data_IF_717903168063
#
_entry.id   IF_717903168063
#
_cell.length_a   1.000
_cell.length_b   1.000
_cell.length_c   1.000
_cell.angle_alpha   90.00
_cell.angle_beta   90.00
_cell.angle_gamma   90.00
#
_symmetry.space_group_name_H-M   'P 1'
#
loop_
_entity.id
_entity.type
_entity.pdbx_description
1 polymer ?
#
# COMPACT_ATOMS: atom_id res chain seq x y z
N UNK A 1 29.83 8.29 -0.93
CA UNK A 1 29.28 7.42 0.96
C UNK A 1 29.02 8.26 1.83
N UNK A 2 27.93 7.89 1.97
CA UNK A 2 27.87 8.81 3.51
C UNK A 2 27.25 8.22 4.69
N UNK A 3 28.29 8.99 5.87
CA UNK A 3 28.39 8.10 7.30
C UNK A 3 27.61 9.00 7.62
N UNK A 4 26.94 8.10 8.93
CA UNK A 4 25.75 8.77 9.51
C UNK A 4 25.34 8.03 10.60
N UNK A 5 24.13 8.61 11.02
CA UNK A 5 23.06 7.35 12.28
C UNK A 5 22.03 6.96 11.39
N UNK A 6 21.99 5.90 11.41
CA UNK A 6 21.04 4.70 10.99
C UNK A 6 19.56 4.90 11.85
N UNK A 7 18.60 5.53 10.91
CA UNK A 7 17.17 5.82 11.74
C UNK A 7 16.57 4.67 12.39
N UNK A 8 17.04 3.74 11.88
CA UNK A 8 16.04 3.00 12.49
C UNK A 8 16.91 1.60 13.89
N UNK A 9 18.29 1.42 13.33
CA UNK A 9 18.99 0.61 14.49
C UNK A 9 20.14 1.93 15.43
N UNK A 10 19.94 3.10 15.09
CA UNK A 10 20.45 3.93 15.39
C UNK A 10 21.66 3.97 15.54
N UNK A 11 22.58 3.07 15.12
CA UNK A 11 23.88 3.33 14.66
C UNK A 11 24.77 3.94 14.15
N UNK A 12 25.84 4.46 13.86
CA UNK A 12 26.47 4.91 12.99
C UNK A 12 26.88 4.13 12.23
N UNK A 13 26.56 4.16 10.66
CA UNK A 13 26.96 3.25 9.97
C UNK A 13 27.20 4.20 8.48
N UNK A 14 27.67 3.27 7.37
CA UNK A 14 27.39 3.55 5.99
C UNK A 14 25.73 3.66 5.67
N UNK A 15 25.58 4.74 5.59
CA UNK A 15 23.85 5.11 5.00
C UNK A 15 23.68 5.08 3.79
N UNK A 16 22.56 3.80 3.14
CA UNK A 16 21.85 3.92 2.02
C UNK A 16 21.06 5.13 1.59
N UNK A 17 21.20 4.63 -0.12
CA UNK A 17 19.57 5.60 -0.61
C UNK A 17 18.58 5.17 -0.55
N UNK A 18 17.93 5.25 0.52
CA UNK A 18 16.44 4.26 1.02
C UNK A 18 15.56 4.81 0.15
N UNK A 19 14.24 4.56 -0.87
CA UNK A 19 13.67 4.89 -1.24
C UNK A 19 11.92 4.79 0.03
N UNK A 20 11.52 5.62 -0.45
CA UNK A 20 9.86 5.15 0.59
C UNK A 20 9.28 4.45 -0.07
N UNK A 21 8.73 4.41 -1.49
CA UNK A 21 8.19 3.35 -2.24
C UNK A 21 9.11 2.33 -2.19
N UNK A 22 9.07 1.21 -2.84
CA UNK A 22 9.72 0.26 -3.29
C UNK A 22 9.99 0.86 -4.86
N UNK A 23 11.20 0.45 -5.41
CA UNK A 23 11.72 0.13 -6.52
C UNK A 23 10.68 -0.05 -7.49
N UNK A 24 9.85 -1.29 -7.42
CA UNK A 24 8.87 -1.97 -8.06
C UNK A 24 7.88 -0.91 -8.46
N UNK A 25 7.34 -0.32 -7.46
CA UNK A 25 6.26 0.51 -7.41
C UNK A 25 6.74 1.60 -8.59
N UNK A 26 7.86 2.32 -8.47
CA UNK A 26 8.39 3.31 -9.52
C UNK A 26 8.20 2.64 -10.76
N UNK A 27 8.66 1.05 -10.95
CA UNK A 27 8.95 0.59 -12.26
C UNK A 27 7.85 0.84 -12.56
N UNK A 28 6.27 -0.17 -12.51
CA UNK A 28 5.29 0.64 -13.08
C UNK A 28 4.69 1.16 -13.21
N UNK A 29 4.84 2.17 -12.38
CA UNK A 29 3.79 3.67 -12.55
C UNK A 29 4.90 4.37 -13.69
N UNK A 30 5.88 4.44 -14.37
CA UNK A 30 7.16 4.72 -14.81
C UNK A 30 6.47 3.80 -16.28
N UNK A 31 6.80 2.60 -16.22
CA UNK A 31 6.00 2.31 -17.40
C UNK A 31 4.81 2.27 -18.11
N UNK A 32 3.77 3.16 -17.35
CA UNK A 32 2.53 3.68 -17.54
C UNK A 32 2.54 4.98 -17.93
N UNK A 33 3.64 5.87 -17.52
CA UNK A 33 3.82 6.97 -17.69
C UNK A 33 2.76 7.96 -16.70
N UNK A 34 2.64 7.26 -15.76
CA UNK A 34 2.27 7.77 -14.37
C UNK A 34 2.13 8.67 -13.78
N UNK A 35 2.28 9.80 -13.22
CA UNK A 35 3.03 9.72 -11.65
C UNK A 35 2.66 9.39 -10.35
N UNK A 36 3.02 9.44 -9.27
CA UNK A 36 2.68 8.78 -7.82
C UNK A 36 2.20 10.01 -7.38
N UNK A 37 1.58 9.38 -6.33
CA UNK A 37 1.54 10.95 -5.09
C UNK A 37 2.20 10.96 -4.08
N UNK A 38 3.14 11.75 -3.78
CA UNK A 38 4.07 11.59 -2.27
C UNK A 38 3.67 12.39 -1.38
N UNK A 39 3.31 12.57 -0.15
CA UNK A 39 3.13 13.34 0.68
C UNK A 39 4.81 14.19 0.77
N UNK A 40 4.50 15.67 1.24
CA UNK A 40 5.72 16.63 1.28
C UNK A 40 5.13 17.10 2.73
N UNK A 41 5.80 16.74 3.56
CA UNK A 41 5.77 17.04 5.10
C UNK A 41 5.88 18.52 5.71
N UNK A 42 6.65 19.55 4.30
CA UNK A 42 7.67 20.62 4.75
C UNK A 42 6.43 21.60 4.36
N UNK A 43 5.36 20.80 3.37
CA UNK A 43 4.32 21.50 2.93
C UNK A 43 3.00 21.23 3.74
N UNK A 44 2.82 20.27 3.76
CA UNK A 44 1.86 19.63 4.99
C UNK A 44 0.64 18.83 3.45
N UNK A 45 0.99 19.39 2.79
CA UNK A 45 0.50 18.97 1.04
C UNK A 45 0.77 16.96 0.61
N UNK A 46 -0.08 16.79 -0.34
CA UNK A 46 0.34 15.99 -1.31
C UNK A 46 0.50 16.30 -2.68
N UNK A 47 1.35 15.64 -3.63
CA UNK A 47 1.73 16.20 -4.89
C UNK A 47 1.38 15.16 -5.73
N UNK A 48 1.55 15.19 -6.85
CA UNK A 48 1.56 14.41 -8.08
C UNK A 48 3.34 14.56 -8.71
N UNK A 49 4.15 13.75 -8.68
CA UNK A 49 5.58 13.56 -8.69
C UNK A 49 6.02 12.69 -9.87
N UNK A 50 6.79 12.54 -10.69
CA UNK A 50 7.34 11.54 -11.06
C UNK A 50 8.83 11.07 -10.40
N UNK A 51 9.30 12.40 -9.38
CA UNK A 51 10.53 12.06 -9.03
C UNK A 51 10.27 10.61 -7.53
N UNK A 52 11.74 9.71 -7.74
CA UNK A 52 11.52 8.81 -7.45
C UNK A 52 12.09 9.78 -5.91
N UNK A 53 11.35 9.48 -4.64
CA UNK A 53 11.39 9.88 -3.38
C UNK A 53 12.68 8.75 -2.83
N UNK A 54 13.91 9.38 -2.40
CA UNK A 54 14.69 9.01 -1.85
C UNK A 54 15.58 9.42 -0.47
N UNK A 55 16.33 9.44 -0.01
CA UNK A 55 16.95 9.80 1.13
C UNK A 55 17.74 8.26 1.88
N UNK A 56 19.16 9.25 2.05
CA UNK A 56 19.93 8.67 3.34
C UNK A 56 19.49 8.57 4.39
N UNK A 57 19.25 7.46 4.93
CA UNK A 57 18.32 7.36 5.88
C UNK A 57 18.56 6.19 7.07
N UNK A 58 19.06 4.89 6.19
CA UNK A 58 18.95 3.40 6.71
C UNK A 58 20.46 2.78 6.09
N UNK A 59 21.07 2.46 7.70
CA UNK A 59 22.40 1.59 6.91
C UNK A 59 22.17 0.18 6.33
N UNK A 60 22.84 -0.36 5.41
CA UNK A 60 22.85 -1.54 4.80
C UNK A 60 22.13 -3.19 4.83
N UNK A 61 22.06 -2.94 5.98
CA UNK A 61 21.28 -4.22 7.11
C UNK A 61 19.88 -3.73 7.20
N UNK A 62 19.25 -2.40 7.46
CA UNK A 62 18.08 -2.27 7.61
C UNK A 62 17.78 -1.81 6.40
N UNK A 63 18.06 -1.71 5.68
CA UNK A 63 17.69 -1.37 3.83
C UNK A 63 17.49 -2.66 3.64
N UNK A 64 18.37 -3.96 3.81
CA UNK A 64 18.28 -5.54 2.82
C UNK A 64 16.92 -6.17 3.53
N UNK A 65 16.71 -5.64 4.85
CA UNK A 65 15.33 -5.92 5.75
C UNK A 65 14.39 -6.05 5.28
N UNK A 66 13.79 -4.69 4.68
CA UNK A 66 13.07 -4.08 3.57
C UNK A 66 12.99 -4.31 2.20
N UNK A 67 14.28 -4.32 1.74
CA UNK A 67 14.48 -5.06 0.45
C UNK A 67 14.01 -6.78 0.16
N UNK A 68 14.12 -7.36 1.14
CA UNK A 68 13.91 -8.55 1.01
C UNK A 68 11.75 -9.18 1.12
N UNK A 69 11.66 -7.94 1.68
CA UNK A 69 10.11 -7.83 2.02
C UNK A 69 9.48 -7.43 0.64
N UNK A 70 9.95 -6.31 0.11
CA UNK A 70 9.33 -6.03 -0.77
C UNK A 70 9.92 -6.58 -2.01
N UNK A 71 10.65 -7.56 -2.40
CA UNK A 71 10.46 -8.81 -3.32
C UNK A 71 9.08 -9.46 -3.26
N UNK A 72 8.42 -9.96 -1.84
CA UNK A 72 7.62 -10.90 -1.78
C UNK A 72 6.59 -10.25 -1.93
N UNK A 73 6.19 -9.17 -1.59
CA UNK A 73 4.88 -7.84 -1.65
C UNK A 73 5.30 -7.70 -3.52
N UNK A 74 6.44 -7.84 -4.27
CA UNK A 74 5.98 -7.21 -5.56
C UNK A 74 5.79 -8.25 -6.21
N UNK A 75 5.46 -9.66 -6.01
CA UNK A 75 5.24 -10.79 -6.52
C UNK A 75 3.32 -10.84 -5.94
N UNK A 76 2.95 -10.21 -5.30
CA UNK A 76 1.91 -10.22 -5.04
C UNK A 76 0.93 -9.07 -5.61
N UNK A 77 1.28 -7.79 -5.39
CA UNK A 77 1.40 -6.89 -6.77
C UNK A 77 0.76 -7.56 -8.19
N UNK A 78 2.63 -8.05 -8.93
CA UNK A 78 2.75 -7.92 -10.12
C UNK A 78 0.95 -9.06 -10.62
N UNK A 79 0.97 -9.99 -9.81
CA UNK A 79 0.01 -11.12 -9.85
C UNK A 79 -1.43 -10.01 -9.78
N UNK A 80 -2.12 -9.43 -9.25
CA UNK A 80 -3.07 -8.26 -9.25
C UNK A 80 -3.49 -8.31 -10.56
N UNK A 81 -2.13 -7.24 -10.51
CA UNK A 81 -1.98 -6.57 -11.66
C UNK A 81 -2.12 -6.71 -13.01
N UNK A 82 -1.90 -8.54 -13.03
CA UNK A 82 -1.85 -9.49 -14.44
C UNK A 82 -3.12 -9.98 -14.26
N UNK A 83 -3.79 -10.08 -13.51
CA UNK A 83 -5.45 -10.66 -13.46
C UNK A 83 -6.30 -10.01 -13.64
N UNK A 84 -7.40 -10.78 -14.78
CA UNK A 84 -8.60 -9.84 -15.56
C UNK A 84 -9.52 -9.60 -14.44
N UNK A 85 -10.76 -9.07 -14.73
CA UNK A 85 -11.36 -8.59 -13.40
C UNK A 85 -12.53 -9.46 -13.23
N UNK A 86 -12.12 -10.85 -13.79
CA UNK A 86 -13.70 -11.89 -13.25
C UNK A 86 -12.41 -12.36 -11.64
N UNK A 87 -11.39 -12.31 -11.81
CA UNK A 87 -10.22 -13.08 -11.43
C UNK A 87 -10.14 -11.97 -9.84
N UNK A 88 -9.96 -10.63 -10.30
CA UNK A 88 -10.35 -9.18 -9.81
C UNK A 88 -11.01 -9.91 -8.36
N UNK A 89 -12.57 -9.43 -9.19
CA UNK A 89 -13.58 -9.64 -8.47
C UNK A 89 -13.48 -10.59 -7.26
N UNK A 90 -13.51 -12.30 -7.78
CA UNK A 90 -13.22 -13.31 -6.93
C UNK A 90 -12.06 -13.19 -5.77
N UNK A 91 -11.25 -12.78 -5.92
CA UNK A 91 -10.13 -12.28 -5.05
C UNK A 91 -10.85 -11.21 -3.81
N UNK A 92 -11.57 -10.36 -4.00
CA UNK A 92 -11.79 -9.44 -2.99
C UNK A 92 -13.30 -9.67 -2.69
N UNK A 93 -13.81 -11.03 -2.86
CA UNK A 93 -15.39 -11.18 -2.10
C UNK A 93 -14.69 -12.65 -0.72
N UNK A 94 -13.26 -12.40 -0.12
CA UNK A 94 -13.06 -13.05 0.77
C UNK A 94 -13.30 -12.69 1.94
N UNK A 95 -14.38 -12.94 2.86
CA UNK A 95 -14.69 -12.59 4.32
C UNK A 95 -13.39 -12.97 5.32
N UNK A 96 -13.38 -11.97 6.81
CA UNK A 96 -12.01 -11.82 6.81
C UNK A 96 -11.21 -13.74 7.38
N UNK A 97 -9.69 -14.07 7.14
CA UNK A 97 -9.56 -14.94 7.02
C UNK A 97 -9.13 -16.08 8.53
N UNK A 98 -9.92 -15.26 9.49
CA UNK A 98 -10.37 -16.06 10.96
C UNK A 98 -10.94 -16.89 10.41
N UNK A 99 -12.03 -16.96 8.97
CA UNK A 99 -13.23 -17.89 8.81
C UNK A 99 -12.17 -18.73 7.69
N UNK A 100 -11.30 -18.96 7.27
CA UNK A 100 -10.32 -19.51 6.42
C UNK A 100 -11.06 -21.04 6.04
N UNK A 101 -10.70 -21.86 7.61
CA UNK A 101 -10.99 -23.17 7.97
C UNK A 101 -12.52 -23.52 7.74
N UNK A 102 -13.32 -22.77 8.03
CA UNK A 102 -14.68 -22.54 8.07
C UNK A 102 -14.97 -22.53 6.68
N UNK A 103 -14.62 -21.54 6.06
CA UNK A 103 -15.03 -21.34 4.51
C UNK A 103 -14.43 -22.50 3.56
N UNK A 104 -13.33 -22.86 3.99
CA UNK A 104 -12.17 -24.02 3.01
C UNK A 104 -13.65 -25.20 3.49
N UNK A 105 -13.88 -25.92 4.49
CA UNK A 105 -14.41 -26.93 5.06
C UNK A 105 -16.08 -26.82 4.22
N UNK A 106 -16.65 -25.24 4.07
CA UNK A 106 -17.90 -25.04 3.61
C UNK A 106 -17.45 -25.52 1.73
N UNK A 107 -16.80 -24.81 1.40
CA UNK A 107 -16.34 -25.38 0.26
C UNK A 107 -15.98 -26.42 -0.48
N UNK A 108 -15.62 -27.32 0.22
CA UNK A 108 -14.86 -28.80 0.08
C UNK A 108 -16.41 -29.38 0.29
N UNK A 109 -17.58 -29.01 1.30
CA UNK A 109 -18.81 -29.58 1.33
C UNK A 109 -19.56 -29.51 0.42
N UNK A 110 -19.72 -28.01 -0.28
CA UNK A 110 -20.13 -28.14 -1.15
C UNK A 110 -20.13 -27.86 -2.82
N UNK A 111 -18.90 -28.77 -2.97
CA UNK A 111 -17.78 -28.80 -4.26
C UNK A 111 -18.02 -27.68 -4.76
N UNK A 112 -17.76 -26.25 -4.37
CA UNK A 112 -17.31 -25.22 -4.87
C UNK A 112 -15.85 -25.45 -5.97
N UNK A 113 -16.44 -24.30 -6.88
CA UNK A 113 -14.91 -24.94 -7.66
C UNK A 113 -13.84 -24.14 -7.33
N UNK A 114 -12.88 -25.02 -7.93
CA UNK A 114 -11.52 -24.65 -7.51
C UNK A 114 -10.94 -23.15 -7.48
N UNK A 115 -11.78 -22.46 -8.40
CA UNK A 115 -11.72 -21.06 -7.82
C UNK A 115 -11.89 -20.13 -7.00
N UNK A 116 -13.16 -20.65 -6.17
CA UNK A 116 -13.48 -20.31 -4.94
C UNK A 116 -11.98 -20.35 -3.76
N UNK A 117 -11.42 -21.04 -4.04
CA UNK A 117 -10.09 -21.58 -2.78
C UNK A 117 -9.13 -20.76 -3.23
N UNK A 118 -8.63 -20.40 -4.31
CA UNK A 118 -7.40 -19.38 -5.13
C UNK A 118 -7.52 -18.50 -4.29
N UNK A 119 -8.69 -17.16 -4.06
CA UNK A 119 -8.34 -16.08 -3.38
C UNK A 119 -7.82 -16.60 -2.07
N UNK A 120 -8.22 -17.74 -1.37
CA UNK A 120 -7.31 -17.94 0.37
C UNK A 120 -6.17 -17.80 -0.05
N UNK A 121 -5.63 -18.90 -1.07
CA UNK A 121 -4.52 -19.34 -1.56
C UNK A 121 -3.66 -17.89 -1.60
N UNK A 122 -4.35 -17.27 -2.36
CA UNK A 122 -3.31 -15.26 -2.13
C UNK A 122 -3.44 -14.63 -1.41
N UNK A 123 -4.55 -14.19 -0.84
CA UNK A 123 -4.60 -13.60 0.88
C UNK A 123 -4.68 -14.67 1.64
N UNK A 124 -3.35 -15.49 1.85
CA UNK A 124 -2.77 -16.44 2.91
C UNK A 124 -2.34 -15.37 4.12
N UNK A 125 -2.31 -15.89 5.64
CA UNK A 125 -1.78 -15.24 6.81
C UNK A 125 -0.36 -14.84 5.77
N UNK A 126 0.58 -15.66 5.27
CA UNK A 126 2.03 -14.68 4.94
C UNK A 126 2.16 -13.81 4.25
N UNK A 127 1.07 -13.92 3.18
CA UNK A 127 0.94 -12.90 1.91
C UNK A 127 0.74 -11.13 3.10
N UNK A 128 -0.48 -11.18 3.61
CA UNK A 128 -0.63 -10.43 4.35
C UNK A 128 -0.03 -9.57 5.38
N UNK A 129 0.59 -10.66 6.51
CA UNK A 129 2.05 -10.42 6.93
C UNK A 129 2.91 -9.46 6.24
N UNK A 130 3.46 -10.06 5.19
CA UNK A 130 4.23 -9.50 3.85
C UNK A 130 3.68 -8.10 3.74
N UNK A 131 2.34 -7.85 3.39
CA UNK A 131 1.84 -6.65 2.91
C UNK A 131 2.19 -5.80 4.19
N UNK A 132 1.54 -5.99 5.63
CA UNK A 132 1.27 -5.33 6.27
C UNK A 132 3.09 -4.62 6.99
N UNK A 133 3.99 -5.66 7.01
CA UNK A 133 5.25 -5.39 6.81
C UNK A 133 5.85 -3.96 5.93
N UNK A 134 5.35 -4.36 4.69
CA UNK A 134 5.60 -3.43 3.54
C UNK A 134 5.12 -1.81 3.76
N UNK A 135 3.77 -2.24 4.18
CA UNK A 135 3.18 -0.58 4.56
C UNK A 135 3.75 -0.24 5.83
N UNK A 136 3.82 -1.01 6.72
CA UNK A 136 4.44 -0.47 7.91
C UNK A 136 5.76 0.44 7.10
N UNK A 137 6.74 -0.74 6.70
CA UNK A 137 7.73 0.24 6.31
C UNK A 137 7.88 1.53 5.39
N UNK A 138 6.83 1.62 5.03
CA UNK A 138 6.71 3.19 3.94
C UNK A 138 5.93 4.34 5.11
N UNK A 139 5.07 3.51 5.84
CA UNK A 139 5.30 4.67 7.04
C UNK A 139 6.03 5.03 8.13
N UNK A 140 6.78 4.16 8.29
CA UNK A 140 8.45 4.35 8.75
C UNK A 140 9.00 5.37 8.13
N UNK A 141 9.32 5.34 6.80
CA UNK A 141 10.37 5.82 5.62
C UNK A 141 9.98 7.18 5.79
N UNK A 142 8.76 7.55 5.49
CA UNK A 142 8.25 8.61 5.61
C UNK A 142 8.27 9.35 7.14
N UNK A 143 7.87 8.37 8.19
CA UNK A 143 8.59 9.45 9.40
C UNK A 143 9.43 9.66 9.45
N UNK A 144 10.61 9.29 9.11
CA UNK A 144 12.26 9.56 8.58
C UNK A 144 12.46 10.19 7.61
N UNK A 145 11.81 10.53 6.68
CA UNK A 145 12.16 11.24 5.76
C UNK A 145 11.70 12.68 5.94
N UNK A 146 10.51 13.30 6.40
CA UNK A 146 10.59 14.69 6.16
C UNK A 146 9.60 15.16 7.37
N UNK A 147 10.17 13.88 8.35
CA UNK A 147 9.40 14.30 10.02
C UNK A 147 7.84 14.77 9.72
N UNK A 148 7.05 13.57 9.21
CA UNK A 148 5.54 13.89 8.25
C UNK A 148 5.13 14.36 9.83
N UNK A 149 4.13 14.99 10.47
CA UNK A 149 3.69 15.58 11.73
C UNK A 149 2.77 14.53 11.61
N UNK A 150 1.91 14.10 10.93
CA UNK A 150 0.75 13.83 10.99
C UNK A 150 0.97 12.34 11.78
N UNK A 151 2.44 11.62 11.92
CA UNK A 151 2.79 10.39 12.74
C UNK A 151 3.37 10.84 13.96
N UNK A 152 2.94 10.30 15.23
CA UNK A 152 2.74 10.28 16.19
C UNK A 152 4.65 9.74 16.34
N UNK A 153 4.76 10.71 17.67
CA UNK A 153 6.33 10.05 18.23
C UNK A 153 5.61 8.15 18.69
N UNK A 154 4.65 8.06 19.37
CA UNK A 154 4.27 7.26 19.68
C UNK A 154 3.56 5.62 18.97
N UNK A 155 3.40 6.20 17.72
CA UNK A 155 3.46 5.12 16.77
C UNK A 155 4.34 5.35 16.18
N UNK A 156 5.37 5.61 15.58
CA UNK A 156 6.95 5.73 15.33
C UNK A 156 7.30 4.98 15.73
N UNK A 157 7.33 5.15 17.32
CA UNK A 157 8.47 4.32 18.18
C UNK A 157 7.47 2.94 18.17
N UNK A 158 5.92 2.35 18.15
CA UNK A 158 5.70 1.33 18.07
C UNK A 158 6.17 0.80 16.41
N UNK A 159 6.24 1.42 16.03
CA UNK A 159 6.84 0.81 14.10
C UNK A 159 8.37 0.45 14.18
N UNK A 160 9.19 1.33 15.07
CA UNK A 160 10.49 0.71 15.23
C UNK A 160 10.77 -0.51 16.10
N UNK A 161 10.05 -0.32 17.35
CA UNK A 161 9.66 -1.96 18.03
C UNK A 161 9.54 -2.97 17.11
N UNK A 162 8.64 -2.91 16.36
CA UNK A 162 8.36 -4.01 15.33
C UNK A 162 9.14 -4.38 14.54
N UNK A 163 10.16 -3.83 13.74
CA UNK A 163 11.40 -4.22 12.87
C UNK A 163 12.62 -4.65 14.06
N UNK A 164 12.83 -3.76 15.13
CA UNK A 164 13.73 -4.02 15.74
C UNK A 164 14.02 -4.82 16.64
N UNK A 165 13.03 -5.40 17.29
CA UNK A 165 13.18 -6.36 18.12
C UNK A 165 11.94 -7.14 18.06
N UNK A 166 11.31 -7.83 16.42
CA UNK A 166 10.43 -8.44 15.85
C UNK A 166 9.22 -8.89 16.81
N UNK A 167 8.76 -7.34 17.55
CA UNK A 167 7.54 -7.37 18.96
C UNK A 167 6.37 -7.42 18.10
N UNK A 168 5.59 -8.24 18.35
CA UNK A 168 4.14 -7.68 17.75
C UNK A 168 3.57 -6.33 18.04
N UNK A 169 2.95 -6.10 16.77
CA UNK A 169 2.55 -4.72 16.37
C UNK A 169 0.98 -4.97 15.65
N UNK A 170 -0.22 -5.38 16.62
CA UNK A 170 -1.01 -5.94 15.97
C UNK A 170 -1.83 -4.92 15.42
N UNK A 171 -2.25 -5.01 14.03
CA UNK A 171 -3.44 -3.55 13.04
C UNK A 171 -4.46 -4.50 12.39
N UNK A 172 -5.39 -3.22 12.59
CA UNK A 172 -6.46 -3.68 11.59
C UNK A 172 -6.13 -3.21 10.53
N UNK A 173 -6.32 -4.10 9.26
CA UNK A 173 -5.85 -3.92 7.84
C UNK A 173 -6.99 -4.35 7.41
N UNK A 174 -7.69 -3.12 6.03
CA UNK A 174 -8.31 -3.55 4.89
C UNK A 174 -8.03 -3.72 3.97
N UNK A 175 -7.56 -4.69 2.89
CA UNK A 175 -6.83 -4.64 1.45
C UNK A 175 -8.00 -4.36 0.35
N UNK A 176 -8.43 -3.24 -0.60
CA UNK A 176 -9.63 -3.12 -1.31
C UNK A 176 -8.64 -3.26 -2.48
N UNK A 177 -9.67 -4.32 -3.69
CA UNK A 177 -9.09 -4.79 -4.33
C UNK A 177 -10.06 -3.97 -5.95
N UNK A 178 -9.28 -3.67 -6.56
CA UNK A 178 -10.06 -2.98 -7.68
C UNK A 178 -10.80 -3.75 -8.94
N UNK A 179 -12.13 -3.61 -8.81
CA UNK A 179 -12.97 -4.27 -9.63
C UNK A 179 -13.62 -3.56 -10.78
N UNK A 180 -12.68 -2.84 -10.88
CA UNK A 180 -13.50 -1.93 -12.21
C UNK A 180 -12.59 -2.35 -13.36
N UNK A 181 -13.66 -2.51 -14.77
CA UNK A 181 -12.94 -2.90 -15.94
C UNK A 181 -11.36 -2.02 -16.44
N UNK A 182 -11.51 -1.18 -15.70
CA UNK A 182 -10.36 -0.31 -15.94
C UNK A 182 -9.21 -0.21 -15.10
N UNK A 183 -7.84 -0.56 -15.42
CA UNK A 183 -7.00 -0.50 -14.36
C UNK A 183 -6.83 0.53 -13.73
N UNK A 184 -6.08 0.59 -12.38
CA UNK A 184 -6.18 1.85 -11.57
C UNK A 184 -4.43 1.95 -11.31
N UNK A 185 -3.66 2.86 -12.10
CA UNK A 185 -2.71 2.58 -12.32
C UNK A 185 -1.85 4.18 -11.42
N UNK A 186 -2.35 4.02 -10.22
CA UNK A 186 -1.79 4.94 -9.18
C UNK A 186 -0.80 4.63 -8.26
N UNK A 187 0.25 5.12 -7.71
CA UNK A 187 0.67 5.23 -6.48
C UNK A 187 0.71 6.23 -5.61
N UNK A 188 0.30 5.72 -4.05
CA UNK A 188 1.06 6.92 -2.70
C UNK A 188 1.85 6.31 -2.27
N UNK A 189 2.36 7.61 -1.28
CA UNK A 189 3.27 7.30 -0.12
C UNK A 189 1.98 6.93 0.87
N UNK A 190 2.13 6.89 2.12
CA UNK A 190 0.88 6.64 3.02
C UNK A 190 0.43 7.96 3.89
N UNK A 191 -1.03 7.88 3.07
CA UNK A 191 -1.38 9.27 3.48
C UNK A 191 -1.72 8.65 5.09
N UNK A 192 -1.64 9.49 5.77
CA UNK A 192 -2.00 9.14 7.67
C UNK A 192 -2.76 10.68 8.34
N UNK A 193 -3.43 10.09 8.67
CA UNK A 193 -4.90 10.78 9.59
C UNK A 193 -4.39 10.23 11.03
N UNK A 194 -4.24 11.06 12.67
CA UNK A 194 -4.40 10.90 13.77
C UNK A 194 -6.13 11.27 14.09
N UNK A 195 -6.53 10.14 15.07
CA UNK A 195 -7.95 10.82 15.02
C UNK A 195 -8.27 10.17 16.60
N UNK A 196 -7.85 10.99 17.92
CA UNK A 196 -7.88 10.57 19.25
C UNK A 196 -6.83 9.36 19.35
N UNK A 197 -7.48 8.17 19.71
CA UNK A 197 -6.07 7.07 20.40
C UNK A 197 -5.83 6.33 18.80
N UNK A 198 -6.74 6.81 17.68
CA UNK A 198 -6.55 5.91 16.46
C UNK A 198 -5.56 6.53 15.82
N UNK A 199 -4.57 5.63 14.90
CA UNK A 199 -3.82 6.17 13.80
C UNK A 199 -3.96 5.54 12.21
N UNK A 200 -4.70 6.14 11.36
CA UNK A 200 -5.12 5.69 10.24
C UNK A 200 -4.13 6.01 9.33
N UNK A 201 -3.76 4.74 8.26
CA UNK A 201 -2.73 5.18 7.03
C UNK A 201 -3.41 4.40 5.93
N UNK A 202 -3.02 5.31 5.14
CA UNK A 202 -3.70 4.55 3.38
C UNK A 202 -2.62 4.86 2.24
N UNK A 203 -2.16 3.62 1.96
CA UNK A 203 -0.88 3.36 1.21
C UNK A 203 -2.18 2.92 -0.31
N UNK A 204 -1.67 3.41 -1.45
CA UNK A 204 -2.32 3.42 -2.80
C UNK A 204 -1.38 2.99 -3.82
N UNK A 205 -1.69 1.82 -4.66
CA UNK A 205 -0.80 0.51 -5.30
C UNK A 205 -1.49 0.65 -6.52
N UNK A 206 -0.90 0.16 -7.93
CA UNK A 206 -1.78 -0.06 -8.85
C UNK A 206 -2.99 -1.04 -8.59
N UNK A 207 -4.11 -1.02 -8.60
CA UNK A 207 -5.08 -1.81 -8.55
C UNK A 207 -5.43 -2.33 -6.84
N UNK A 208 -4.16 -1.87 -6.05
CA UNK A 208 -4.63 -2.49 -4.62
C UNK A 208 -4.63 -1.05 -3.63
N UNK A 209 -5.52 -1.15 -3.06
CA UNK A 209 -5.37 -0.23 -1.94
C UNK A 209 -5.71 -0.80 -0.49
N UNK A 210 -4.49 -0.26 0.26
CA UNK A 210 -4.41 -1.02 2.12
C UNK A 210 -4.91 0.24 2.80
N UNK A 211 -5.72 0.09 3.85
CA UNK A 211 -5.83 0.96 5.07
C UNK A 211 -5.45 -0.05 6.22
N UNK A 212 -4.50 1.13 6.66
CA UNK A 212 -4.08 -0.22 7.86
C UNK A 212 -4.58 1.29 9.17
N UNK A 213 -5.15 0.76 10.39
CA UNK A 213 -5.57 1.15 11.71
C UNK A 213 -4.60 0.61 12.55
N UNK A 214 -4.08 1.57 13.24
CA UNK A 214 -3.47 1.05 15.00
C UNK A 214 -3.70 1.95 15.71
N UNK A 215 -3.99 1.78 16.58
CA UNK A 215 -4.43 2.13 18.43
C UNK A 215 -3.13 2.26 18.86
N UNK A 216 -3.07 3.59 19.43
CA UNK A 216 -2.20 4.01 20.31
C UNK A 216 -1.83 3.22 21.35
N UNK A 217 -2.92 2.42 22.15
CA UNK A 217 -3.50 1.98 23.60
C UNK A 217 -2.98 0.58 23.37
N UNK A 218 -2.78 -0.10 22.27
CA UNK A 218 -2.54 -1.32 22.19
C UNK A 218 -3.35 -2.28 22.04
N UNK A 219 -4.62 -1.92 22.34
CA UNK A 219 -5.87 -2.28 22.59
C UNK A 219 -6.57 -3.21 21.46
N UNK A 220 -5.80 -3.40 20.39
CA UNK A 220 -5.71 -4.47 19.20
C UNK A 220 -4.76 -5.83 19.71
N UNK A 221 -5.64 -6.84 19.97
CA UNK A 221 -5.61 -8.17 20.70
C UNK A 221 -4.72 -9.14 19.77
N UNK A 222 -5.56 -8.59 18.60
CA UNK A 222 -4.45 -9.88 17.27
C UNK A 222 -4.73 -8.85 15.50
N UNK A 223 -3.82 -9.39 15.04
CA UNK A 223 -4.02 -8.61 13.77
C UNK A 223 -5.82 -9.18 12.96
N UNK A 224 -6.05 -8.14 13.03
CA UNK A 224 -7.41 -8.52 12.05
C UNK A 224 -7.08 -7.73 10.56
N UNK A 225 -7.63 -8.51 9.60
CA UNK A 225 -7.22 -8.47 8.11
C UNK A 225 -8.91 -8.54 7.35
N UNK A 226 -9.27 -7.68 6.82
CA UNK A 226 -10.41 -7.79 5.52
C UNK A 226 -9.92 -7.82 4.25
N UNK A 227 -10.66 -8.64 3.30
CA UNK A 227 -10.23 -8.13 1.87
C UNK A 227 -11.65 -7.43 1.16
N UNK A 228 -11.34 -6.87 0.27
CA UNK A 228 -13.21 -6.03 0.15
C UNK A 228 -12.92 -5.82 -1.34
N UNK A 229 -13.97 -5.90 -2.30
CA UNK A 229 -13.90 -5.46 -3.55
C UNK A 229 -14.46 -3.98 -3.69
N UNK A 230 -14.02 -2.88 -4.34
CA UNK A 230 -13.80 -1.87 -4.43
C UNK A 230 -13.95 -1.47 -5.95
N UNK A 231 -15.22 -0.48 -6.63
CA UNK A 231 -14.33 0.49 -8.27
C UNK A 231 -13.97 1.21 -7.68
N UNK A 232 -12.98 1.57 -7.97
CA UNK A 232 -11.83 2.52 -7.35
C UNK A 232 -12.29 3.58 -8.23
N UNK A 233 -12.71 3.88 -9.30
CA UNK A 233 -13.51 5.02 -9.82
C UNK A 233 -14.83 5.79 -9.26
N UNK A 234 -15.46 4.69 -8.78
CA UNK A 234 -16.70 5.04 -7.67
C UNK A 234 -16.95 4.78 -6.44
N UNK A 235 -15.86 5.02 -5.83
CA UNK A 235 -15.70 4.60 -4.42
C UNK A 235 -16.76 5.18 -3.52
N UNK A 236 -17.88 3.76 -3.17
CA UNK A 236 -18.88 4.25 -2.44
C UNK A 236 -18.28 4.85 -0.77
N UNK A 237 -19.00 6.28 -0.36
CA UNK A 237 -18.78 7.03 1.01
C UNK A 237 -18.69 5.80 2.04
N UNK A 238 -19.95 4.94 2.00
CA UNK A 238 -19.37 4.06 3.22
C UNK A 238 -17.63 3.01 3.27
N UNK A 239 -17.60 2.97 2.20
CA UNK A 239 -16.51 1.75 2.19
C UNK A 239 -14.77 2.09 3.11
N UNK A 240 -15.16 3.61 2.65
CA UNK A 240 -13.62 3.98 3.18
C UNK A 240 -13.96 4.57 4.72
N UNK A 241 -13.29 4.34 5.82
CA UNK A 241 -14.08 4.35 6.95
C UNK A 241 -13.71 5.74 7.81
N UNK A 242 -13.20 6.96 6.79
CA UNK A 242 -13.12 8.57 7.08
C UNK A 242 -13.76 9.43 6.04
N UNK A 243 -14.62 10.43 6.06
CA UNK A 243 -14.41 11.09 5.00
C UNK A 243 -13.56 11.97 4.47
N UNK A 244 -12.67 12.17 5.48
CA UNK A 244 -11.69 13.37 5.58
C UNK A 244 -10.59 12.34 3.85
N UNK A 245 -10.48 10.91 4.43
CA UNK A 245 -10.03 9.41 3.55
C UNK A 245 -10.89 9.42 2.27
N UNK A 246 -11.90 9.92 2.21
CA UNK A 246 -12.79 9.92 1.35
C UNK A 246 -12.56 11.02 -0.09
N UNK A 247 -12.36 12.09 0.60
CA UNK A 247 -12.29 13.75 -0.35
C UNK A 247 -11.27 13.56 -0.60
N UNK A 248 -10.00 12.98 -0.11
CA UNK A 248 -8.44 12.78 -0.46
C UNK A 248 -8.28 12.05 -1.66
N UNK A 249 -9.16 10.53 -1.44
CA UNK A 249 -9.69 9.66 -2.81
C UNK A 249 -10.38 10.37 -3.43
N UNK A 250 -11.53 11.03 -3.69
CA UNK A 250 -11.77 11.67 -4.73
C UNK A 250 -11.22 12.83 -5.48
N UNK A 251 -10.25 13.16 -4.72
CA UNK A 251 -9.16 13.96 -5.29
C UNK A 251 -8.52 13.44 -6.15
N UNK A 252 -7.72 12.41 -5.91
CA UNK A 252 -6.88 11.48 -6.44
C UNK A 252 -7.56 11.02 -7.93
N UNK A 253 -8.75 10.12 -7.38
CA UNK A 253 -9.70 10.30 -8.77
C UNK A 253 -10.32 11.19 -9.55
N UNK A 254 -9.95 12.57 -9.29
CA UNK A 254 -10.67 13.13 -10.18
C UNK A 254 -9.46 13.70 -11.12
N UNK A 255 -8.02 13.37 -10.44
CA UNK A 255 -6.89 13.85 -11.04
C UNK A 255 -6.52 12.63 -11.91
N UNK A 256 -6.64 11.25 -11.81
CA UNK A 256 -6.48 10.06 -12.19
C UNK A 256 -7.69 9.81 -13.62
N UNK A 257 -8.96 9.95 -13.95
CA UNK A 257 -9.91 10.10 -14.56
C UNK A 257 -9.84 11.28 -15.20
N UNK A 258 -9.18 12.35 -15.12
CA UNK A 258 -8.65 13.75 -16.27
C UNK A 258 -7.64 12.84 -17.00
N UNK A 259 -6.22 12.51 -15.96
CA UNK A 259 -5.26 11.56 -16.71
C UNK A 259 -5.71 10.29 -18.28
N UNK A 260 -6.96 10.09 -17.30
CA UNK A 260 -7.11 8.46 -18.26
C UNK A 260 -8.00 9.06 -19.71
N UNK A 261 -9.27 9.95 -19.37
CA UNK A 261 -9.15 10.59 -20.70
C UNK A 261 -8.51 11.72 -21.61
N UNK A 262 -7.33 12.23 -20.97
CA UNK A 262 -6.63 12.98 -22.10
C UNK A 262 -5.58 11.46 -22.69
N UNK A 263 -5.16 10.17 -22.08
CA UNK A 263 -4.72 9.42 -22.89
C UNK A 263 -5.91 8.25 -23.67
N UNK A 264 -7.30 8.48 -23.34
CA UNK A 264 -7.98 7.85 -24.27
C UNK A 264 -7.71 9.12 -25.75
N UNK A 265 -7.81 10.11 -25.42
CA UNK A 265 -8.36 11.08 -26.19
C UNK A 265 -6.93 11.56 -27.28
N UNK A 266 -5.62 10.86 -26.48
CA UNK A 266 -4.81 10.97 -27.49
C UNK A 266 -4.70 9.60 -27.97
N UNK A 267 -5.06 8.55 -27.87
CA UNK A 267 -5.08 7.38 -28.63
C UNK A 267 -6.07 7.58 -29.78
N UNK A 268 -7.23 8.33 -29.38
CA UNK A 268 -8.66 8.43 -30.86
C UNK A 268 -7.67 9.24 -31.62
N UNK A 269 -7.52 10.38 -31.04
CA UNK A 269 -6.55 11.14 -32.12
C UNK A 269 -5.35 10.76 -33.14
N UNK A 270 -5.04 9.46 -32.83
CA UNK A 270 -4.00 8.72 -33.31
C UNK A 270 -2.29 9.78 -33.22
N UNK A 271 -2.25 10.57 -31.86
CA UNK A 271 -0.94 10.94 -31.43
C UNK A 271 -0.27 9.69 -30.74
N UNK A 272 0.15 8.86 -31.14
CA UNK A 272 1.30 7.76 -30.94
C UNK A 272 2.02 8.51 -30.66
N UNK A 273 2.73 8.88 -29.32
CA UNK A 273 4.02 9.30 -29.16
C UNK A 273 4.96 7.73 -29.65
N UNK A 274 5.53 8.09 -31.35
CA UNK A 274 6.71 7.43 -31.37
C UNK A 274 7.86 7.76 -30.56
N UNK A 275 8.19 6.43 -29.58
CA UNK A 275 9.64 6.62 -28.83
C UNK A 275 10.18 7.82 -28.41
N UNK A 276 10.05 7.99 -27.41
CA UNK A 276 11.06 8.75 -26.94
C UNK A 276 12.12 7.81 -25.76
N UNK A 277 12.96 6.95 -25.59
CA UNK A 277 13.79 6.34 -25.18
C UNK A 277 14.24 6.70 -23.69
#
# INVERSE_FOLDING_TARGET
MLVGVCKLCKEENELQRSHILSKMVYRKINKNNEGFYAFDGTKNLTQLTRLQHTAYMLCRGCETLFSQNETRVSKLFNEINNMNLEARKWLANIFPPNLELALRRIAERRNLDSNALRGYDFFNRDNLNDLKFYCLGIILREAYNQENPNISKNIKKKIEKYFNSNKALNVQMTVYVNTNQNDFMMASTSHTISVGKFFHSHCIFPNVFVYLHIREDNSIEQDCYTILPEDFFNIHPKSVPMISSINYFRKLLNESRVAQNAKNKMIEDNLVISDII
#
